data_IF_841118587843
#
_entry.id   IF_841118587843
#
_cell.length_a   1.000
_cell.length_b   1.000
_cell.length_c   1.000
_cell.angle_alpha   90.00
_cell.angle_beta   90.00
_cell.angle_gamma   90.00
#
_symmetry.space_group_name_H-M   'P 1'
#
loop_
_entity.id
_entity.type
_entity.pdbx_description
1 polymer ?
#
# COMPACT_ATOMS: atom_id res chain seq x y z
N UNK A 1 -6.91 -16.03 -2.57
CA UNK A 1 -6.18 -16.58 -3.84
C UNK A 1 -4.94 -17.35 -2.88
N UNK A 2 -4.23 -18.11 -3.70
CA UNK A 2 -3.21 -18.76 -2.70
C UNK A 2 -2.57 -18.00 -2.02
N UNK A 3 -2.25 -18.31 -0.74
CA UNK A 3 -1.18 -17.90 0.78
C UNK A 3 -0.21 -17.86 -0.49
N UNK A 4 0.71 -18.96 -1.07
CA UNK A 4 1.83 -19.13 -1.60
C UNK A 4 1.92 -18.10 -3.43
N UNK A 5 0.78 -17.77 -3.88
CA UNK A 5 0.45 -16.60 -5.03
C UNK A 5 0.55 -15.51 -4.58
N UNK A 6 -0.29 -15.21 -3.31
CA UNK A 6 -0.18 -13.94 -2.91
C UNK A 6 1.60 -13.55 -2.08
N UNK A 7 2.18 -14.08 -1.47
CA UNK A 7 3.52 -13.87 -0.82
C UNK A 7 4.76 -13.93 -2.06
N UNK A 8 4.31 -14.42 -3.40
CA UNK A 8 5.29 -14.06 -4.86
C UNK A 8 4.64 -12.91 -4.99
N UNK A 9 3.35 -12.09 -5.19
CA UNK A 9 3.33 -11.04 -6.01
C UNK A 9 3.80 -10.25 -4.70
N UNK A 10 3.66 -10.26 -3.50
CA UNK A 10 4.23 -9.15 -2.17
C UNK A 10 5.70 -9.14 -2.33
N UNK A 11 6.23 -10.03 -2.58
CA UNK A 11 7.94 -10.50 -2.64
C UNK A 11 8.30 -9.58 -3.91
N UNK A 12 7.64 -9.71 -4.99
CA UNK A 12 7.86 -8.91 -6.40
C UNK A 12 7.21 -7.57 -5.98
N UNK A 13 6.42 -7.48 -5.36
CA UNK A 13 6.05 -5.73 -5.54
C UNK A 13 7.04 -5.19 -4.28
N UNK A 14 7.70 -5.40 -3.49
CA UNK A 14 8.32 -5.82 -2.46
C UNK A 14 10.21 -4.87 -3.61
N UNK A 15 9.86 -5.58 -4.09
CA UNK A 15 11.39 -5.52 -5.37
C UNK A 15 11.17 -4.29 -6.40
N UNK A 16 9.87 -4.22 -6.90
CA UNK A 16 9.48 -3.18 -7.95
C UNK A 16 9.66 -2.03 -7.28
N UNK A 17 8.68 -1.79 -5.99
CA UNK A 17 8.86 -0.60 -5.01
C UNK A 17 10.35 -0.20 -5.05
N UNK A 18 11.05 -0.89 -4.70
CA UNK A 18 13.01 -0.57 -4.71
C UNK A 18 13.22 -0.41 -5.50
N UNK A 19 13.01 -0.53 -6.68
CA UNK A 19 13.47 -0.37 -8.16
C UNK A 19 13.58 0.82 -8.22
N UNK A 20 11.94 0.82 -8.39
CA UNK A 20 11.20 2.84 -8.34
C UNK A 20 11.92 3.20 -7.55
N UNK A 21 12.16 3.14 -6.55
CA UNK A 21 13.03 4.16 -5.47
C UNK A 21 14.67 4.59 -5.64
N UNK A 22 15.23 3.40 -6.15
CA UNK A 22 16.37 3.65 -6.79
C UNK A 22 16.58 4.42 -8.23
N UNK A 23 15.73 4.09 -8.89
CA UNK A 23 15.56 5.29 -10.05
C UNK A 23 15.31 6.53 -10.14
N UNK A 24 13.67 6.94 -9.05
CA UNK A 24 13.83 7.92 -8.77
C UNK A 24 14.87 8.50 -8.25
N UNK A 25 15.71 8.61 -7.28
CA UNK A 25 16.47 9.17 -6.76
C UNK A 25 17.66 9.21 -7.33
N UNK A 26 18.12 7.99 -8.67
CA UNK A 26 18.80 8.35 -9.68
C UNK A 26 19.07 9.39 -10.99
N UNK A 27 17.14 9.53 -11.35
CA UNK A 27 16.82 10.60 -11.96
C UNK A 27 16.35 11.68 -11.52
N UNK A 28 16.45 12.25 -10.62
CA UNK A 28 15.55 13.03 -9.81
C UNK A 28 14.17 12.88 -9.88
N UNK A 29 13.67 12.10 -9.71
CA UNK A 29 12.06 12.10 -10.33
C UNK A 29 10.82 12.75 -9.55
N UNK A 30 11.47 12.81 -8.34
CA UNK A 30 10.54 13.18 -6.98
C UNK A 30 10.49 15.21 -7.37
N UNK A 31 11.90 15.75 -8.07
CA UNK A 31 11.85 16.80 -8.44
C UNK A 31 11.03 17.07 -9.79
N UNK A 32 11.43 16.11 -10.48
CA UNK A 32 10.99 16.30 -11.95
C UNK A 32 9.57 15.92 -12.18
N UNK A 33 8.94 15.09 -11.66
CA UNK A 33 7.57 14.79 -11.64
C UNK A 33 6.63 14.85 -10.36
N UNK A 34 6.20 15.77 -10.35
CA UNK A 34 5.06 16.16 -9.22
C UNK A 34 4.12 15.20 -8.95
N UNK A 35 4.06 14.30 -9.69
CA UNK A 35 2.86 13.45 -9.09
C UNK A 35 3.52 12.22 -8.93
N UNK A 36 4.67 11.78 -8.86
CA UNK A 36 5.62 10.69 -8.73
C UNK A 36 5.22 10.46 -6.86
N UNK A 37 5.07 11.30 -6.38
CA UNK A 37 5.18 10.55 -4.94
C UNK A 37 4.13 9.97 -4.72
N UNK A 38 2.77 10.89 -4.86
CA UNK A 38 1.12 9.84 -5.04
C UNK A 38 1.64 8.32 -5.84
N UNK A 39 2.35 8.30 -6.83
CA UNK A 39 2.57 6.80 -7.08
C UNK A 39 3.03 5.89 -6.47
N UNK A 40 4.18 6.52 -5.48
CA UNK A 40 4.77 5.57 -4.50
C UNK A 40 3.68 5.42 -3.29
N UNK A 41 2.77 6.51 -3.18
CA UNK A 41 2.04 6.25 -2.14
C UNK A 41 1.03 5.26 -2.49
N UNK A 42 0.28 5.02 -4.04
CA UNK A 42 -0.73 3.96 -4.06
C UNK A 42 0.34 2.82 -3.96
N UNK A 43 1.31 2.93 -4.46
CA UNK A 43 2.12 1.52 -4.08
C UNK A 43 2.77 1.00 -2.89
N UNK A 44 2.66 1.90 -1.90
CA UNK A 44 3.34 1.61 -0.38
C UNK A 44 1.74 1.33 0.20
N UNK A 45 1.16 1.49 -0.08
CA UNK A 45 -1.10 1.32 -0.02
C UNK A 45 -1.03 -0.05 -0.21
N UNK A 46 -0.94 -0.09 -1.73
CA UNK A 46 -1.19 -1.47 -2.61
C UNK A 46 -0.32 -2.93 -1.63
N UNK A 47 0.90 -2.47 -1.09
CA UNK A 47 1.81 -3.38 -0.53
C UNK A 47 1.84 -3.46 0.83
N UNK A 48 1.22 -2.38 1.46
CA UNK A 48 0.75 -3.15 2.96
C UNK A 48 -0.16 -3.63 3.25
N UNK A 49 -1.39 -3.06 2.05
CA UNK A 49 -2.64 -3.88 1.93
C UNK A 49 -2.26 -5.11 1.87
N UNK A 50 -1.61 -5.44 0.69
CA UNK A 50 -1.28 -7.26 0.75
C UNK A 50 -0.17 -7.68 1.80
N UNK A 51 0.25 -7.13 2.61
CA UNK A 51 0.79 -7.40 3.64
C UNK A 51 0.19 -8.07 5.03
N UNK A 52 -0.98 -6.91 5.28
CA UNK A 52 -1.96 -7.30 6.26
C UNK A 52 -3.28 -8.35 5.97
N UNK A 53 -3.35 -8.43 4.40
CA UNK A 53 -3.97 -9.48 4.12
C UNK A 53 -3.45 -11.03 4.50
N UNK A 54 -1.96 -10.81 4.02
CA UNK A 54 -0.93 -12.34 4.10
C UNK A 54 -0.64 -12.48 5.65
N UNK A 55 -1.08 -11.58 6.69
CA UNK A 55 -0.70 -11.98 7.61
C UNK A 55 -2.40 -12.45 8.24
N UNK A 56 -3.13 -11.55 8.41
CA UNK A 56 -4.58 -12.22 8.73
C UNK A 56 -6.02 -13.20 8.08
N UNK A 57 -4.96 -13.73 6.84
CA UNK A 57 -5.52 -14.41 6.31
C UNK A 57 -4.91 -15.94 6.54
N UNK A 58 -4.03 -16.03 7.91
CA UNK A 58 -3.85 -17.05 8.59
C UNK A 58 -4.85 -17.81 9.20
N UNK A 59 -5.70 -16.87 9.97
CA UNK A 59 -6.73 -17.18 10.88
C UNK A 59 -7.74 -17.89 10.70
N UNK A 60 -8.02 -17.75 9.29
CA UNK A 60 -9.58 -18.71 9.09
C UNK A 60 -9.41 -18.81 7.51
N UNK A 61 -10.26 -19.34 6.79
CA UNK A 61 -10.38 -19.74 5.36
C UNK A 61 -11.09 -18.42 4.95
N UNK A 62 -10.64 -17.67 4.47
CA UNK A 62 -11.84 -15.99 3.87
C UNK A 62 -12.68 -16.78 3.04
N UNK A 63 -13.84 -16.92 4.13
CA UNK A 63 -15.27 -16.51 3.69
C UNK A 63 -15.48 -15.11 3.39
N UNK A 64 -16.19 -14.95 2.59
CA UNK A 64 -16.34 -13.05 2.24
C UNK A 64 -16.89 -12.50 3.70
N UNK A 65 -15.89 -12.40 4.40
CA UNK A 65 -16.20 -11.34 5.65
C UNK A 65 -14.72 -10.04 5.85
N UNK A 66 -16.44 -9.33 5.66
CA UNK A 66 -16.47 -7.51 5.70
C UNK A 66 -15.25 -6.94 6.95
N UNK A 67 -15.44 -8.14 7.94
CA UNK A 67 -13.91 -8.26 9.06
C UNK A 67 -12.95 -7.71 8.40
N UNK A 68 -12.63 -8.87 7.85
CA UNK A 68 -11.17 -8.83 6.61
C UNK A 68 -11.00 -7.85 6.50
N UNK A 69 -11.31 -7.30 5.00
CA UNK A 69 -11.50 -6.00 4.70
C UNK A 69 -11.00 -5.06 5.59
N UNK A 70 -12.25 -4.61 6.49
CA UNK A 70 -12.13 -3.69 7.24
C UNK A 70 -10.87 -3.60 8.36
N UNK A 71 -10.24 -4.73 8.77
CA UNK A 71 -8.76 -4.67 9.18
C UNK A 71 -7.92 -4.37 8.40
N UNK A 72 -8.01 -4.75 7.30
CA UNK A 72 -6.72 -4.64 6.54
C UNK A 72 -6.59 -3.28 6.13
N UNK A 73 -7.72 -2.34 5.88
CA UNK A 73 -7.99 -0.82 5.70
C UNK A 73 -7.17 -0.45 6.84
N UNK A 74 -8.16 -0.78 8.19
CA UNK A 74 -7.50 0.07 9.37
C UNK A 74 -6.10 0.28 9.68
N UNK A 75 -5.41 -1.19 9.49
CA UNK A 75 -3.75 -1.19 9.56
C UNK A 75 -3.22 -0.41 8.33
N UNK A 76 -4.00 -0.84 7.24
CA UNK A 76 -2.87 0.31 6.27
C UNK A 76 -2.82 2.05 6.21
N UNK A 77 -4.38 2.38 6.69
CA UNK A 77 -4.28 3.68 7.14
C UNK A 77 -3.94 4.18 8.39
N UNK A 78 -3.38 3.14 9.27
CA UNK A 78 -2.65 3.91 10.59
C UNK A 78 -1.64 3.73 9.80
N UNK A 79 -0.98 2.83 9.13
CA UNK A 79 0.34 3.18 8.68
C UNK A 79 0.45 4.33 7.99
N UNK A 80 -0.48 4.74 6.99
CA UNK A 80 -0.43 6.28 5.80
C UNK A 80 -0.57 7.29 7.25
N UNK A 81 -1.17 6.89 7.90
CA UNK A 81 -0.99 8.08 9.27
C UNK A 81 0.22 7.99 9.70
N UNK A 82 0.89 7.23 10.34
CA UNK A 82 2.15 7.20 10.96
C UNK A 82 3.17 7.50 10.05
N UNK A 83 2.66 7.51 8.10
CA UNK A 83 3.88 8.08 7.49
C UNK A 83 3.83 9.68 7.39
N UNK A 84 2.86 10.16 7.43
CA UNK A 84 2.65 11.58 7.21
C UNK A 84 3.35 12.58 8.51
N UNK A 85 3.07 11.67 9.48
CA UNK A 85 3.84 12.22 10.94
C UNK A 85 4.88 12.14 10.98
N UNK A 86 5.68 11.08 10.22
CA UNK A 86 7.10 10.76 10.52
C UNK A 86 7.54 11.90 9.04
N UNK A 87 6.99 12.72 8.10
CA UNK A 87 7.22 13.32 7.26
C UNK A 87 6.84 14.98 7.70
N UNK A 88 5.95 15.04 8.51
CA UNK A 88 5.59 16.64 9.78
C UNK A 88 7.51 16.42 10.23
N UNK A 89 7.50 15.24 11.14
CA UNK A 89 8.48 15.96 11.54
C UNK A 89 9.84 15.36 10.84
N UNK A 90 10.09 15.00 9.90
CA UNK A 90 11.14 15.38 8.78
C UNK A 90 11.21 16.93 9.06
N UNK A 91 9.83 17.61 8.07
CA UNK A 91 9.85 18.91 7.81
C UNK A 91 10.18 19.77 8.61
N UNK A 92 9.74 19.45 9.88
CA UNK A 92 10.00 20.24 11.38
C UNK A 92 11.65 20.51 11.47
N UNK A 93 12.23 19.04 11.11
CA UNK A 93 14.03 18.88 11.15
C UNK A 93 14.90 19.76 9.82
N UNK A 94 14.28 19.77 8.76
CA UNK A 94 14.49 20.55 7.62
C UNK A 94 14.32 21.91 7.33
N UNK A 95 13.34 22.64 7.95
CA UNK A 95 12.68 24.01 8.30
C UNK A 95 11.85 24.24 7.13
N UNK A 96 11.22 22.99 6.77
CA UNK A 96 10.70 23.24 5.10
C UNK A 96 8.99 23.55 5.86
N UNK A 97 8.15 23.84 5.21
CA UNK A 97 7.21 24.05 5.31
C UNK A 97 5.91 23.01 5.33
N UNK A 98 4.87 22.90 5.95
CA UNK A 98 3.92 21.75 5.85
C UNK A 98 3.37 21.96 4.94
N UNK A 99 3.07 20.68 3.99
CA UNK A 99 1.65 20.59 2.29
C UNK A 99 1.35 19.77 2.74
N UNK A 100 -0.30 20.70 3.06
CA UNK A 100 -1.64 20.08 2.93
C UNK A 100 -1.97 19.20 2.32
N UNK A 101 -2.11 19.81 1.37
CA UNK A 101 -1.99 18.91 -0.63
C UNK A 101 -1.42 17.74 -0.48
N UNK A 102 -0.36 17.63 -0.13
CA UNK A 102 0.85 16.40 -0.45
C UNK A 102 0.37 15.28 0.31
N UNK A 103 -0.14 15.45 2.28
CA UNK A 103 -0.38 14.77 2.72
C UNK A 103 -1.89 14.02 2.44
N UNK A 104 -2.60 15.31 1.90
CA UNK A 104 -3.83 14.75 1.59
C UNK A 104 -4.21 14.12 0.56
N UNK A 105 -3.31 14.07 -0.34
CA UNK A 105 -2.75 13.10 -1.83
C UNK A 105 -2.43 11.95 -1.39
N UNK A 106 -1.21 12.07 -0.48
CA UNK A 106 -0.60 10.38 0.38
C UNK A 106 -1.67 9.94 0.75
N UNK A 107 -2.53 10.49 1.54
CA UNK A 107 -3.63 9.23 2.53
C UNK A 107 -4.84 8.77 0.84
N UNK A 108 -5.10 9.76 0.36
CA UNK A 108 -6.14 8.97 -0.74
C UNK A 108 -5.41 8.04 -1.24
N UNK A 109 -3.96 8.21 -1.70
CA UNK A 109 -3.28 7.49 -3.09
C UNK A 109 -3.09 6.21 -1.60
N UNK A 110 -2.72 5.92 -0.74
CA UNK A 110 -2.57 4.72 0.46
C UNK A 110 -3.76 4.04 0.54
N UNK A 111 -5.01 5.08 0.79
CA UNK A 111 -6.48 4.68 0.71
C UNK A 111 -6.87 3.74 -0.99
N UNK A 112 -6.38 4.46 -1.64
CA UNK A 112 -6.62 3.40 -3.40
C UNK A 112 -5.61 2.16 -3.50
N UNK A 113 -4.84 2.50 -2.86
CA UNK A 113 -3.71 0.97 -2.87
C UNK A 113 -4.11 0.08 -2.21
N UNK A 114 -4.67 0.32 -0.56
CA UNK A 114 -5.24 -0.60 0.24
C UNK A 114 -6.84 -1.12 -0.51
N UNK A 115 -7.78 -0.60 -0.94
CA UNK A 115 -8.87 -0.95 -1.90
C UNK A 115 -8.27 -1.94 -3.29
N UNK A 116 -7.64 -1.48 -4.25
CA UNK A 116 -7.28 -2.51 -4.75
C UNK A 116 -6.30 -3.41 -4.55
N UNK A 117 -5.31 -3.88 -3.10
CA UNK A 117 -4.84 -5.18 -2.66
C UNK A 117 -6.59 -6.04 -2.24
N UNK A 118 -7.18 -5.41 -1.28
CA UNK A 118 -8.55 -6.00 -1.35
C UNK A 118 -9.03 -6.67 -2.35
N UNK A 119 -9.65 -5.56 -3.06
CA UNK A 119 -10.12 -6.06 -4.41
C UNK A 119 -9.20 -7.20 -5.15
N UNK A 120 -8.37 -7.52 -5.53
CA UNK A 120 -7.16 -8.18 -6.03
C UNK A 120 -7.00 -9.13 -5.49
N UNK A 121 -6.97 -9.34 -3.85
CA UNK A 121 -7.46 -10.68 -3.36
C UNK A 121 -9.17 -11.59 -3.45
N UNK A 122 -9.84 -10.47 -3.07
CA UNK A 122 -11.25 -11.05 -3.41
C UNK A 122 -11.92 -11.73 -4.68
N UNK A 123 -10.94 -11.38 -5.45
CA UNK A 123 -11.42 -11.56 -6.84
C UNK A 123 -10.39 -12.89 -7.14
N UNK A 124 -9.20 -12.99 -6.85
CA UNK A 124 -8.68 -14.56 -6.87
C UNK A 124 -9.29 -15.36 -6.09
N UNK A 125 -9.96 -14.73 -4.68
CA UNK A 125 -10.42 -16.12 -3.75
C UNK A 125 -11.96 -16.77 -4.73
N UNK A 126 -12.38 -15.80 -5.18
CA UNK A 126 -13.77 -16.40 -5.83
C UNK A 126 -13.10 -17.37 -6.87
N UNK A 127 -12.17 -16.95 -7.97
CA UNK A 127 -11.83 -17.97 -9.13
C UNK A 127 -11.80 -18.93 -8.91
N UNK A 128 -11.17 -19.37 -7.59
CA UNK A 128 -10.50 -20.55 -7.06
C UNK A 128 -11.50 -21.63 -5.94
N UNK A 129 -12.60 -20.73 -5.93
CA UNK A 129 -13.71 -21.30 -5.56
C UNK A 129 -14.79 -21.62 -6.25
N UNK A 130 -14.73 -21.20 -7.50
CA UNK A 130 -15.55 -21.73 -8.66
C UNK A 130 -14.54 -22.91 -9.26
N UNK A 131 -13.50 -23.23 -9.29
CA UNK A 131 -12.74 -24.31 -9.72
C UNK A 131 -12.66 -25.83 -8.56
N UNK A 132 -13.68 -25.84 -7.92
CA UNK A 132 -13.34 -26.71 -6.50
C UNK A 132 -14.61 -27.43 -6.45
#
# INVERSE_FOLDING_TARGET
MNRKKLLKHLVFLMFFIFGLYIMSERFYWYSLLWYFDMIMHFLGGLWVGMFFLYVFSIEKPVSKNTTLSLKVFLATFLIGILWEFYELALDMISRTDFDFPDTFSDMLFDVLGVLLATFYYLKGTIWMTRQK
#
